data_IF_418334201595
#
_entry.id   IF_418334201595
#
_cell.length_a   1.000
_cell.length_b   1.000
_cell.length_c   1.000
_cell.angle_alpha   90.00
_cell.angle_beta   90.00
_cell.angle_gamma   90.00
#
_symmetry.space_group_name_H-M   'P 1'
#
loop_
_entity.id
_entity.type
_entity.pdbx_description
1 polymer ?
#
# COMPACT_ATOMS: atom_id res chain seq x y z
N UNK A 1 -21.09 -11.88 -10.76
CA UNK A 1 -21.64 -12.19 -9.15
C UNK A 1 -22.18 -13.61 -9.64
N UNK A 2 -22.04 -14.65 -8.46
CA UNK A 2 -22.07 -15.58 -7.96
C UNK A 2 -23.97 -15.06 -7.67
N UNK A 3 -25.39 -15.77 -7.90
CA UNK A 3 -26.49 -15.68 -7.68
C UNK A 3 -26.82 -16.09 -6.49
N UNK A 4 -27.23 -15.39 -5.46
CA UNK A 4 -27.75 -15.58 -4.27
C UNK A 4 -28.63 -17.00 -4.35
N UNK A 5 -29.57 -17.47 -5.35
CA UNK A 5 -30.24 -18.40 -5.44
C UNK A 5 -29.56 -19.53 -5.44
N UNK A 6 -27.98 -19.61 -6.15
CA UNK A 6 -27.16 -20.27 -6.49
C UNK A 6 -26.74 -20.99 -5.04
N UNK A 7 -26.07 -20.05 -4.21
CA UNK A 7 -25.50 -19.89 -3.14
C UNK A 7 -26.17 -20.67 -1.99
N UNK A 8 -27.93 -20.33 -1.84
CA UNK A 8 -28.88 -20.94 -1.19
C UNK A 8 -29.14 -22.67 -1.52
N UNK A 9 -28.82 -22.50 -3.41
CA UNK A 9 -29.04 -24.10 -3.61
C UNK A 9 -28.58 -24.79 -2.84
N UNK A 10 -27.08 -24.63 -2.59
CA UNK A 10 -25.76 -25.64 -2.41
C UNK A 10 -26.01 -25.44 -0.70
N UNK A 11 -25.82 -24.61 0.25
CA UNK A 11 -26.56 -24.83 1.70
C UNK A 11 -27.27 -25.41 1.41
N UNK A 12 -28.59 -25.84 1.28
CA UNK A 12 -30.28 -26.59 1.45
C UNK A 12 -29.79 -27.81 1.08
N UNK A 13 -29.15 -27.44 -0.18
CA UNK A 13 -28.78 -29.71 -0.34
C UNK A 13 -27.87 -30.45 0.33
N UNK A 14 -27.30 -29.53 1.61
CA UNK A 14 -26.36 -30.37 1.87
C UNK A 14 -26.56 -30.05 3.84
N UNK A 15 -27.87 -29.90 4.14
CA UNK A 15 -28.32 -30.05 5.60
C UNK A 15 -28.95 -31.11 5.46
N UNK A 16 -28.28 -32.37 6.24
CA UNK A 16 -29.08 -33.68 6.26
C UNK A 16 -30.05 -33.51 7.74
N UNK A 17 -31.06 -32.98 7.58
CA UNK A 17 -32.37 -32.90 8.48
C UNK A 17 -33.05 -34.42 8.20
N UNK A 18 -32.13 -35.46 8.50
CA UNK A 18 -32.76 -36.58 8.72
C UNK A 18 -33.90 -36.69 9.54
N UNK A 19 -34.70 -36.22 9.64
CA UNK A 19 -36.19 -36.14 10.54
C UNK A 19 -36.48 -34.94 11.69
N UNK A 20 -35.99 -34.25 12.01
CA UNK A 20 -35.47 -33.50 13.40
C UNK A 20 -35.85 -32.20 13.07
N UNK A 21 -37.18 -31.69 14.96
CA UNK A 21 -37.66 -30.42 14.40
C UNK A 21 -36.49 -30.04 15.44
N UNK A 22 -35.36 -29.83 15.22
CA UNK A 22 -34.30 -29.25 15.65
C UNK A 22 -33.23 -28.30 15.18
N UNK A 23 -32.45 -27.12 15.59
CA UNK A 23 -31.83 -26.32 15.06
C UNK A 23 -30.55 -26.69 14.63
N UNK A 24 -29.76 -26.00 13.65
CA UNK A 24 -28.35 -26.32 13.47
C UNK A 24 -27.58 -26.17 13.80
N UNK A 25 -26.42 -27.65 14.17
CA UNK A 25 -25.34 -27.73 14.39
C UNK A 25 -24.33 -26.15 15.28
N UNK A 26 -24.75 -25.32 14.17
CA UNK A 26 -23.83 -23.99 14.56
C UNK A 26 -24.56 -23.00 14.81
N UNK A 27 -23.78 -21.89 15.84
CA UNK A 27 -24.72 -20.49 16.20
C UNK A 27 -24.27 -19.41 14.57
N UNK A 28 -24.07 -19.85 13.89
CA UNK A 28 -23.37 -19.07 12.32
C UNK A 28 -21.78 -19.19 12.19
N UNK A 29 -21.50 -18.28 11.19
CA UNK A 29 -20.12 -18.18 11.05
C UNK A 29 -19.23 -16.50 11.24
N UNK A 30 -18.32 -17.11 11.18
CA UNK A 30 -17.80 -15.44 11.76
C UNK A 30 -16.81 -15.05 10.84
N UNK A 31 -17.84 -13.85 9.75
CA UNK A 31 -17.38 -13.52 8.72
C UNK A 31 -17.27 -14.42 7.44
N UNK A 32 -16.49 -14.41 6.31
CA UNK A 32 -16.58 -15.28 5.15
C UNK A 32 -16.34 -16.43 4.75
N UNK A 33 -15.36 -17.17 5.90
CA UNK A 33 -15.02 -18.18 6.34
C UNK A 33 -13.24 -18.72 5.39
N UNK A 34 -13.16 -19.25 4.75
CA UNK A 34 -11.49 -19.91 3.89
C UNK A 34 -11.36 -18.40 3.38
N UNK A 35 -10.13 -17.80 3.63
CA UNK A 35 -9.79 -16.19 2.62
C UNK A 35 -9.67 -16.97 1.10
N UNK A 36 -9.87 -16.49 0.02
CA UNK A 36 -9.91 -16.57 -1.18
C UNK A 36 -8.15 -17.06 -1.44
N UNK A 37 -7.91 -17.41 -2.08
CA UNK A 37 -6.61 -18.83 -2.22
C UNK A 37 -5.91 -16.81 -2.84
N UNK A 38 -4.97 -16.93 -2.75
CA UNK A 38 -3.53 -15.51 -2.81
C UNK A 38 -3.63 -14.60 -4.06
N UNK A 39 -3.35 -13.55 -4.28
CA UNK A 39 -3.76 -12.32 -5.09
C UNK A 39 -3.10 -12.68 -6.28
N UNK A 40 -2.92 -11.98 -7.60
CA UNK A 40 -2.15 -11.96 -8.66
C UNK A 40 -0.70 -12.65 -8.94
N UNK A 41 -0.32 -13.16 -9.77
CA UNK A 41 1.13 -13.78 -9.87
C UNK A 41 2.21 -12.77 -9.81
N UNK A 42 3.43 -13.19 -8.36
CA UNK A 42 4.50 -12.35 -8.38
C UNK A 42 5.15 -12.26 -10.07
N UNK A 43 5.23 -10.55 -9.76
CA UNK A 43 5.70 -10.49 -11.20
C UNK A 43 7.49 -11.12 -10.79
N UNK A 44 8.19 -11.16 -12.08
CA UNK A 44 9.47 -11.41 -11.93
C UNK A 44 10.30 -10.33 -11.79
N UNK A 45 10.97 -10.76 -10.96
CA UNK A 45 12.40 -9.38 -10.18
C UNK A 45 12.59 -9.06 -11.30
N UNK A 46 13.33 -9.74 -12.35
CA UNK A 46 13.87 -8.43 -14.04
C UNK A 46 12.84 -7.62 -14.08
N UNK A 47 11.42 -8.15 -14.19
CA UNK A 47 10.57 -7.23 -14.55
C UNK A 47 10.68 -5.98 -13.83
N UNK A 48 10.53 -6.17 -12.55
CA UNK A 48 10.22 -5.11 -11.45
C UNK A 48 11.60 -4.33 -11.30
N UNK A 49 12.86 -4.82 -11.75
CA UNK A 49 14.34 -4.11 -11.46
C UNK A 49 14.10 -3.25 -12.76
N UNK A 50 13.46 -3.78 -13.96
CA UNK A 50 13.58 -3.23 -15.64
C UNK A 50 12.22 -2.20 -15.25
N UNK A 51 11.22 -1.93 -14.69
CA UNK A 51 10.51 -1.13 -14.56
C UNK A 51 11.09 0.03 -13.66
N UNK A 52 11.60 -0.40 -13.01
CA UNK A 52 11.84 0.14 -11.28
C UNK A 52 13.38 1.52 -12.19
N UNK A 53 13.94 0.75 -12.88
CA UNK A 53 15.12 1.52 -13.65
C UNK A 53 15.04 2.57 -14.55
N UNK A 54 13.51 2.05 -15.74
CA UNK A 54 13.07 3.21 -16.53
C UNK A 54 12.45 4.22 -15.72
N UNK A 55 11.66 3.96 -15.07
CA UNK A 55 11.29 5.01 -13.93
C UNK A 55 12.26 5.96 -13.51
N UNK A 56 13.24 5.69 -12.79
CA UNK A 56 13.72 6.47 -11.87
C UNK A 56 14.84 7.01 -13.05
N UNK A 57 15.22 6.45 -14.53
CA UNK A 57 15.33 7.32 -15.65
C UNK A 57 15.01 8.50 -16.04
N UNK A 58 13.63 8.53 -16.04
CA UNK A 58 12.78 9.27 -16.44
C UNK A 58 12.60 10.53 -15.78
N UNK A 59 12.37 10.32 -13.80
CA UNK A 59 12.61 11.02 -13.30
C UNK A 59 13.68 12.52 -13.33
N UNK A 60 14.73 11.42 -13.44
CA UNK A 60 16.15 11.86 -13.58
C UNK A 60 16.12 12.82 -14.88
N UNK A 61 15.62 12.45 -15.82
CA UNK A 61 15.28 13.92 -17.27
C UNK A 61 14.48 14.61 -16.76
N UNK A 62 13.61 14.07 -15.79
CA UNK A 62 12.70 15.42 -15.93
C UNK A 62 13.52 16.82 -14.61
N UNK A 63 14.15 16.14 -13.80
CA UNK A 63 15.04 16.96 -12.87
C UNK A 63 16.54 17.49 -13.38
N UNK A 64 16.32 17.21 -14.83
CA UNK A 64 17.32 17.59 -15.29
C UNK A 64 17.38 19.17 -16.17
N UNK A 65 16.09 19.96 -16.27
CA UNK A 65 16.22 20.88 -17.03
C UNK A 65 17.37 21.73 -17.26
N UNK A 66 17.29 21.53 -18.69
CA UNK A 66 17.90 23.27 -19.73
C UNK A 66 19.10 23.52 -20.13
N UNK A 67 19.84 22.99 -19.19
CA UNK A 67 21.41 23.76 -20.02
C UNK A 67 22.53 22.61 -20.82
N UNK A 68 22.33 23.33 -21.94
CA UNK A 68 23.13 22.87 -23.41
C UNK A 68 24.98 23.37 -22.66
N UNK A 69 25.15 22.34 -22.28
CA UNK A 69 26.71 21.71 -21.72
C UNK A 69 27.66 22.68 -21.05
N UNK A 70 28.38 22.05 -20.42
CA UNK A 70 29.21 20.75 -19.81
C UNK A 70 30.45 21.33 -18.53
N UNK A 71 30.62 20.05 -17.13
CA UNK A 71 30.14 18.70 -17.72
C UNK A 71 29.82 18.05 -16.21
N UNK A 72 28.88 18.32 -15.71
CA UNK A 72 28.35 16.99 -14.27
C UNK A 72 26.98 16.85 -14.78
N UNK A 73 26.12 15.72 -14.33
CA UNK A 73 24.96 15.31 -14.66
C UNK A 73 24.03 16.05 -13.66
N UNK A 74 24.25 17.83 -13.09
CA UNK A 74 23.59 18.15 -11.97
C UNK A 74 21.73 18.47 -12.08
N UNK A 75 21.62 17.34 -11.10
CA UNK A 75 19.85 17.35 -10.47
C UNK A 75 19.41 18.98 -10.65
N UNK A 76 18.60 19.65 -11.26
CA UNK A 76 17.78 20.57 -10.28
C UNK A 76 17.25 20.56 -9.16
N UNK A 77 17.60 21.50 -8.38
CA UNK A 77 17.51 21.33 -6.61
C UNK A 77 15.63 21.57 -6.72
N UNK A 78 15.01 22.64 -7.15
CA UNK A 78 14.14 22.11 -6.96
C UNK A 78 13.39 21.05 -7.68
N UNK A 79 13.83 20.82 -8.90
CA UNK A 79 13.05 19.71 -9.28
C UNK A 79 13.17 18.36 -7.96
N UNK A 80 14.43 18.25 -7.61
CA UNK A 80 14.38 17.07 -6.58
C UNK A 80 13.85 17.64 -5.54
N UNK A 81 13.49 19.16 -4.98
CA UNK A 81 12.78 19.24 -3.81
C UNK A 81 11.12 19.07 -3.80
N UNK A 82 11.03 19.12 -5.10
CA UNK A 82 9.02 18.59 -4.91
C UNK A 82 9.38 17.10 -5.42
N UNK A 83 10.01 16.57 -6.09
CA UNK A 83 10.19 15.29 -6.39
C UNK A 83 9.93 14.29 -4.56
N UNK A 84 11.02 14.94 -4.05
CA UNK A 84 11.24 14.77 -2.51
C UNK A 84 9.89 15.40 -1.29
N UNK A 85 8.77 16.08 -1.80
CA UNK A 85 7.72 16.91 -0.98
C UNK A 85 6.39 15.72 -1.42
N UNK A 86 6.22 15.75 -2.76
CA UNK A 86 5.40 14.46 -3.20
C UNK A 86 5.32 13.04 -2.43
N UNK A 87 6.80 12.62 -2.54
CA UNK A 87 7.01 11.84 -1.86
C UNK A 87 6.74 11.81 -0.50
N UNK A 88 7.06 12.29 0.40
CA UNK A 88 6.63 12.25 1.91
C UNK A 88 4.85 12.58 1.93
N UNK A 89 4.51 13.76 1.09
CA UNK A 89 3.04 13.61 0.83
C UNK A 89 2.30 12.17 1.09
N UNK A 90 2.30 11.08 -0.27
CA UNK A 90 2.33 10.07 -0.84
C UNK A 90 2.25 8.71 0.71
N UNK A 91 3.79 9.39 1.07
CA UNK A 91 4.07 7.86 2.17
C UNK A 91 3.74 8.42 3.51
N UNK A 92 3.74 9.47 3.83
CA UNK A 92 2.73 10.28 4.69
C UNK A 92 2.06 11.62 5.00
N UNK A 93 0.79 11.36 4.59
CA UNK A 93 0.15 12.68 4.46
C UNK A 93 0.13 13.83 5.73
N UNK A 94 -0.20 12.80 7.07
CA UNK A 94 0.04 13.75 8.43
C UNK A 94 1.19 14.05 8.38
N UNK A 95 2.46 13.58 8.18
CA UNK A 95 3.92 14.54 8.12
C UNK A 95 3.99 15.63 7.34
N UNK A 96 3.25 15.34 6.15
CA UNK A 96 2.85 16.95 4.92
C UNK A 96 2.56 17.73 5.67
N UNK A 97 1.24 17.28 6.32
CA UNK A 97 0.38 18.51 6.58
C UNK A 97 1.36 18.87 8.49
N UNK A 98 1.72 18.47 8.37
CA UNK A 98 3.02 18.95 10.17
C UNK A 98 3.66 19.40 9.72
N UNK A 99 4.32 19.28 8.42
CA UNK A 99 5.57 19.81 8.21
C UNK A 99 5.34 21.68 8.16
N UNK A 100 4.32 22.29 8.29
CA UNK A 100 4.37 23.65 8.34
C UNK A 100 4.87 23.86 10.02
N UNK A 101 5.64 22.85 10.85
CA UNK A 101 6.03 22.71 12.43
C UNK A 101 7.57 22.42 12.00
N UNK A 102 8.19 23.33 11.61
CA UNK A 102 9.63 22.81 11.76
C UNK A 102 10.20 21.82 11.41
N UNK A 103 11.14 22.43 10.29
CA UNK A 103 12.07 20.94 10.16
C UNK A 103 13.14 20.67 10.77
N UNK A 104 13.24 21.10 12.56
CA UNK A 104 13.75 20.49 13.58
C UNK A 104 13.60 18.77 13.65
N UNK A 105 14.36 18.29 13.84
CA UNK A 105 14.33 17.38 14.91
C UNK A 105 13.72 17.32 16.20
N UNK A 106 12.82 16.19 16.40
CA UNK A 106 11.94 16.61 17.68
C UNK A 106 13.02 15.71 18.77
N UNK A 107 13.26 16.04 20.37
CA UNK A 107 13.56 15.19 21.41
C UNK A 107 12.87 13.77 21.41
N UNK A 108 13.73 12.79 21.88
CA UNK A 108 13.63 11.40 21.81
C UNK A 108 12.11 11.20 22.39
N UNK A 109 12.00 12.01 23.49
CA UNK A 109 10.50 11.65 24.29
C UNK A 109 9.16 11.10 23.00
N UNK A 110 9.66 12.30 21.94
CA UNK A 110 8.10 13.11 21.06
C UNK A 110 7.91 11.77 20.04
N UNK A 111 8.94 10.63 20.07
CA UNK A 111 8.80 9.51 19.12
C UNK A 111 7.70 8.69 19.45
N UNK A 112 7.61 8.66 21.50
CA UNK A 112 6.48 7.96 21.87
C UNK A 112 5.05 8.46 21.23
N UNK A 113 4.86 9.30 21.21
CA UNK A 113 3.46 9.59 20.78
C UNK A 113 3.68 9.69 19.15
N UNK A 114 4.36 9.48 18.49
CA UNK A 114 4.43 9.22 16.75
C UNK A 114 3.99 8.05 16.50
N UNK A 115 4.43 6.81 17.31
CA UNK A 115 4.70 5.39 17.14
C UNK A 115 3.84 4.83 15.84
N UNK A 116 2.17 4.60 16.13
CA UNK A 116 2.09 4.33 14.86
C UNK A 116 2.16 4.47 13.30
N UNK A 117 2.38 6.36 13.31
CA UNK A 117 2.66 6.83 12.32
C UNK A 117 4.22 6.29 11.77
N UNK A 118 5.09 6.11 12.64
CA UNK A 118 6.37 5.71 12.39
C UNK A 118 6.31 4.09 11.92
N UNK A 119 5.38 3.45 12.82
CA UNK A 119 5.13 2.08 12.21
C UNK A 119 4.31 1.91 10.57
N UNK A 120 3.65 2.42 10.42
CA UNK A 120 2.89 2.79 9.35
C UNK A 120 3.77 3.35 8.18
N UNK A 121 4.69 4.30 8.27
CA UNK A 121 5.92 4.70 7.23
C UNK A 121 6.30 3.21 7.45
N UNK A 122 7.30 2.60 7.80
CA UNK A 122 7.89 1.29 8.25
C UNK A 122 7.06 0.56 7.40
N UNK A 123 6.00 -0.03 7.07
CA UNK A 123 4.84 -0.74 6.49
C UNK A 123 4.89 -0.62 4.87
N UNK A 124 5.12 0.63 4.84
CA UNK A 124 5.24 1.18 2.93
C UNK A 124 6.62 0.84 2.48
N UNK A 125 7.43 0.61 3.51
CA UNK A 125 8.96 0.92 2.78
C UNK A 125 9.67 -0.73 2.90
N UNK A 126 8.53 -1.94 3.37
CA UNK A 126 9.04 -3.17 3.34
C UNK A 126 8.10 -3.73 2.38
#
# INVERSE_FOLDING_TARGET
AASLLDTNRRFTAAVDFSGGVWSVFHAGVIGRGLKAAAGPPERAPEEVARNTHAFLSVVLRCCRAGETAPPEPAVNPEAAKAVASALVESVCPAAAAAAGGGLCWPPEEQAKGTVERDLSILRRFR
#
